data_IF_027715279439
#
_entry.id   IF_027715279439
#
_cell.length_a   1.000
_cell.length_b   1.000
_cell.length_c   1.000
_cell.angle_alpha   90.00
_cell.angle_beta   90.00
_cell.angle_gamma   90.00
#
_symmetry.space_group_name_H-M   'P 1'
#
loop_
_entity.id
_entity.type
_entity.pdbx_description
1 polymer ?
#
# COMPACT_ATOMS: atom_id res chain seq x y z
N UNK A 1 -39.05 -31.31 9.63
CA UNK A 1 -38.16 -30.77 8.60
C UNK A 1 -37.33 -29.99 8.97
N UNK A 2 -36.37 -30.20 9.44
CA UNK A 2 -35.04 -29.61 9.99
C UNK A 2 -33.54 -29.15 8.95
N UNK A 3 -33.78 -28.44 7.84
CA UNK A 3 -32.75 -28.19 7.17
C UNK A 3 -31.35 -27.66 7.41
N UNK A 4 -30.56 -28.22 6.89
CA UNK A 4 -28.65 -27.71 7.03
C UNK A 4 -29.03 -25.91 7.03
N UNK A 5 -28.16 -25.85 8.44
CA UNK A 5 -28.14 -24.48 8.45
C UNK A 5 -26.77 -24.07 7.65
N UNK A 6 -27.24 -22.66 6.54
CA UNK A 6 -26.83 -22.71 5.23
C UNK A 6 -25.23 -22.33 5.90
N UNK A 7 -24.41 -23.04 5.33
CA UNK A 7 -22.84 -23.26 5.24
C UNK A 7 -22.32 -21.46 4.70
N UNK A 8 -22.90 -20.20 5.82
CA UNK A 8 -21.87 -18.93 5.24
C UNK A 8 -20.56 -18.77 6.55
N UNK A 9 -19.22 -19.70 5.96
CA UNK A 9 -18.38 -20.03 6.07
C UNK A 9 -17.96 -18.28 6.67
N UNK A 10 -17.53 -18.40 8.15
CA UNK A 10 -17.13 -17.52 8.55
C UNK A 10 -16.10 -16.55 7.48
N UNK A 11 -16.96 -15.27 7.44
CA UNK A 11 -16.09 -13.97 6.41
C UNK A 11 -14.86 -13.60 7.50
N UNK A 12 -13.95 -14.20 7.65
CA UNK A 12 -12.52 -14.24 8.59
C UNK A 12 -12.24 -12.85 8.51
N UNK A 13 -12.79 -12.34 9.86
CA UNK A 13 -11.79 -10.79 10.37
C UNK A 13 -10.56 -10.93 10.58
N UNK A 14 -10.01 -11.53 9.60
CA UNK A 14 -8.66 -11.74 8.81
C UNK A 14 -8.45 -10.03 8.59
N UNK A 15 -7.58 -9.44 8.88
CA UNK A 15 -7.60 -7.90 8.46
C UNK A 15 -7.19 -7.84 7.18
N UNK A 16 -7.67 -7.45 6.44
CA UNK A 16 -7.20 -7.20 5.02
C UNK A 16 -5.47 -7.19 4.71
N UNK A 17 -4.93 -8.30 3.93
CA UNK A 17 -3.89 -8.53 3.74
C UNK A 17 -3.52 -7.36 2.67
N UNK A 18 -2.86 -6.31 3.17
CA UNK A 18 -1.99 -5.16 2.09
C UNK A 18 -1.20 -6.06 1.13
N UNK A 19 -1.20 -6.49 -0.27
CA UNK A 19 -0.26 -6.76 -0.95
C UNK A 19 0.86 -5.70 -1.99
N UNK A 20 -0.23 -4.69 -2.04
CA UNK A 20 0.34 -3.89 -3.36
C UNK A 20 0.14 -2.25 -2.55
N UNK A 21 0.99 -1.47 -2.54
CA UNK A 21 1.09 0.05 -2.28
C UNK A 21 1.28 0.89 -3.81
N UNK A 22 0.60 1.92 -4.18
CA UNK A 22 0.60 2.58 -5.58
C UNK A 22 0.73 3.86 -4.94
N UNK A 23 1.90 4.31 -5.76
CA UNK A 23 2.08 6.24 -4.78
C UNK A 23 2.18 6.70 -6.08
N UNK A 24 1.35 7.96 -5.21
CA UNK A 24 1.07 9.65 -6.47
C UNK A 24 2.27 10.29 -6.76
N UNK A 25 3.44 9.54 -6.27
CA UNK A 25 4.76 10.51 -6.16
C UNK A 25 5.00 12.37 -5.83
N UNK A 26 4.18 13.01 -6.25
CA UNK A 26 4.42 14.22 -6.35
C UNK A 26 3.46 14.50 -4.80
N UNK A 27 4.29 14.99 -4.52
CA UNK A 27 4.04 15.92 -2.70
C UNK A 27 3.21 14.44 -1.85
N UNK A 28 3.41 13.29 -2.19
CA UNK A 28 3.25 11.93 -1.74
C UNK A 28 4.11 11.45 -1.22
N UNK A 29 5.38 10.90 -2.45
CA UNK A 29 6.61 10.15 -2.02
C UNK A 29 7.37 11.16 -1.90
N UNK A 30 7.87 12.21 -2.70
CA UNK A 30 8.25 13.08 -2.19
C UNK A 30 7.71 14.56 -1.93
N UNK A 31 9.22 15.44 -1.85
CA UNK A 31 8.19 16.84 -1.80
C UNK A 31 8.54 17.97 -2.92
N UNK A 32 7.83 18.70 -3.25
CA UNK A 32 7.73 19.02 -4.87
C UNK A 32 7.37 18.41 -5.76
N UNK A 33 7.02 18.90 -6.99
CA UNK A 33 6.14 18.57 -8.47
C UNK A 33 7.91 18.35 -9.11
N UNK A 34 7.69 17.26 -9.80
CA UNK A 34 9.08 17.32 -10.50
C UNK A 34 8.99 18.10 -12.00
N UNK A 35 7.99 18.02 -12.42
CA UNK A 35 7.88 18.87 -13.58
C UNK A 35 7.70 20.33 -14.04
N UNK A 36 7.44 20.86 -12.65
CA UNK A 36 7.35 22.39 -11.98
C UNK A 36 9.14 22.83 -11.55
N UNK A 37 9.23 21.80 -10.68
CA UNK A 37 10.67 22.35 -9.64
C UNK A 37 12.10 21.80 -10.54
N UNK A 38 11.76 20.81 -11.24
CA UNK A 38 13.28 20.64 -11.65
C UNK A 38 14.01 19.50 -10.79
N UNK A 39 13.87 19.78 -9.94
CA UNK A 39 13.99 18.45 -8.75
C UNK A 39 12.93 18.44 -7.51
N UNK A 40 13.37 17.15 -6.81
CA UNK A 40 12.43 16.89 -5.51
C UNK A 40 13.19 15.85 -4.80
N UNK A 41 12.81 16.40 -3.36
CA UNK A 41 13.44 15.80 -2.32
C UNK A 41 12.75 14.87 -1.97
N UNK A 42 13.50 13.66 -1.93
CA UNK A 42 13.04 12.25 -1.25
C UNK A 42 12.89 12.29 0.60
N UNK A 43 12.13 12.48 1.74
CA UNK A 43 12.68 11.95 2.58
C UNK A 43 12.99 11.35 2.96
N UNK A 44 13.98 10.77 3.88
CA UNK A 44 14.95 9.35 4.53
C UNK A 44 13.58 8.58 5.07
N UNK A 45 12.47 9.27 5.73
CA UNK A 45 11.17 8.18 6.39
C UNK A 45 10.71 7.82 5.23
N UNK A 46 10.28 8.29 4.19
CA UNK A 46 9.73 7.82 3.51
C UNK A 46 10.41 6.63 2.49
N UNK A 47 11.28 6.72 2.11
CA UNK A 47 12.95 6.27 1.84
C UNK A 47 13.13 4.88 2.64
N UNK A 48 12.94 4.81 4.21
CA UNK A 48 12.81 3.88 4.73
C UNK A 48 11.45 2.68 4.81
N UNK A 49 10.41 3.75 4.63
CA UNK A 49 9.02 2.67 4.52
C UNK A 49 9.13 1.96 3.26
N UNK A 50 9.41 2.62 2.04
CA UNK A 50 9.41 1.90 1.02
C UNK A 50 10.41 0.32 1.19
N UNK A 51 11.44 0.48 1.63
CA UNK A 51 12.58 -0.09 1.87
C UNK A 51 11.87 -1.19 2.84
N UNK A 52 11.24 -0.66 4.06
CA UNK A 52 10.70 -2.24 5.09
C UNK A 52 9.34 -2.41 4.07
N UNK A 53 8.67 -2.36 3.57
CA UNK A 53 7.58 -2.98 3.15
C UNK A 53 7.76 -3.90 1.92
N UNK A 54 8.35 -3.25 0.96
CA UNK A 54 9.52 -4.66 0.14
C UNK A 54 9.88 -5.58 0.45
N UNK A 55 11.03 -5.36 2.20
CA UNK A 55 11.42 -6.46 2.38
C UNK A 55 10.17 -7.55 3.24
N UNK A 56 9.21 -7.02 2.89
CA UNK A 56 7.84 -7.87 3.90
C UNK A 56 6.85 -8.14 2.48
N UNK A 57 7.75 -8.09 1.68
CA UNK A 57 6.72 -8.61 -0.16
C UNK A 57 6.03 -7.56 -0.02
N UNK A 58 5.61 -6.59 0.21
CA UNK A 58 4.68 -5.58 0.01
C UNK A 58 5.09 -5.04 -1.37
N UNK A 59 4.64 -5.51 -2.84
CA UNK A 59 4.05 -4.76 -3.90
C UNK A 59 4.65 -3.05 -4.07
N UNK A 60 5.53 -2.31 -4.55
CA UNK A 60 5.16 -1.38 -4.80
C UNK A 60 5.23 -1.15 -6.40
N UNK A 61 4.26 0.34 -6.46
CA UNK A 61 3.44 0.57 -7.60
C UNK A 61 3.43 2.10 -7.93
N UNK A 62 3.46 3.00 -8.65
CA UNK A 62 3.48 3.86 -9.12
C UNK A 62 2.60 4.27 -10.03
N UNK A 63 1.60 4.95 -10.05
CA UNK A 63 0.28 5.60 -10.64
C UNK A 63 0.80 7.19 -11.52
#
# INVERSE_FOLDING_TARGET
>A
MSGPASDETRKDDMAATVKCLVWDLDDTLWQGTLLEDGEVHLPDEVRKVVIELDSRGILQSVA
#
